data_IF_340312855501
#
_entry.id   IF_340312855501
#
_cell.length_a   1.000
_cell.length_b   1.000
_cell.length_c   1.000
_cell.angle_alpha   90.00
_cell.angle_beta   90.00
_cell.angle_gamma   90.00
#
_symmetry.space_group_name_H-M   'P 1'
#
loop_
_entity.id
_entity.type
_entity.pdbx_description
1 polymer ?
#
# COMPACT_ATOMS: atom_id res chain seq x y z
N UNK A 1 22.73 -25.29 24.72
CA UNK A 1 22.81 -25.01 23.01
C UNK A 1 21.53 -23.59 23.01
N UNK A 2 22.40 -22.55 22.46
CA UNK A 2 21.24 -21.47 23.16
C UNK A 2 20.39 -21.36 21.67
N UNK A 3 19.25 -21.32 22.32
CA UNK A 3 17.73 -21.60 21.11
C UNK A 3 17.70 -20.33 20.27
N UNK A 4 18.04 -20.92 19.24
CA UNK A 4 17.40 -19.86 18.40
C UNK A 4 15.94 -19.15 18.25
N UNK A 5 15.92 -18.12 19.12
CA UNK A 5 14.95 -17.22 19.28
C UNK A 5 14.32 -16.91 17.71
N UNK A 6 13.24 -17.76 16.83
CA UNK A 6 13.01 -17.36 15.80
C UNK A 6 12.07 -16.02 15.89
N UNK A 7 12.60 -14.82 15.54
CA UNK A 7 11.45 -13.85 15.92
C UNK A 7 10.69 -14.05 14.63
N UNK A 8 9.00 -14.31 14.26
CA UNK A 8 8.21 -14.28 13.44
C UNK A 8 8.23 -12.98 12.59
N UNK A 9 9.06 -12.48 11.90
CA UNK A 9 8.61 -11.23 11.15
C UNK A 9 7.41 -11.65 11.17
N UNK A 10 6.41 -10.50 11.73
CA UNK A 10 5.11 -10.75 11.62
C UNK A 10 4.53 -10.19 10.08
N UNK A 11 3.92 -11.30 9.50
CA UNK A 11 3.68 -10.96 8.12
C UNK A 11 2.22 -10.50 8.56
N UNK A 12 1.64 -9.37 8.04
CA UNK A 12 0.44 -9.00 8.19
C UNK A 12 -0.24 -10.21 7.35
N UNK A 13 -1.99 -10.39 7.81
CA UNK A 13 -2.72 -10.75 7.08
C UNK A 13 -2.93 -10.82 5.77
N UNK A 14 -3.07 -11.41 4.78
CA UNK A 14 -3.53 -11.10 3.33
C UNK A 14 -4.49 -10.37 3.22
N UNK A 15 -5.72 -10.40 4.34
CA UNK A 15 -6.88 -9.76 4.18
C UNK A 15 -6.02 -8.26 4.29
N UNK A 16 -5.22 -7.85 5.22
CA UNK A 16 -5.05 -6.62 5.55
C UNK A 16 -4.08 -5.82 4.64
N UNK A 17 -3.47 -6.84 3.50
CA UNK A 17 -3.02 -6.50 2.57
C UNK A 17 -3.94 -6.22 1.43
N UNK A 18 -5.00 -6.78 1.51
CA UNK A 18 -5.81 -7.17 0.33
C UNK A 18 -6.57 -5.76 0.27
N UNK A 19 -6.88 -5.53 1.68
CA UNK A 19 -8.00 -3.93 1.87
C UNK A 19 -7.59 -2.47 1.89
N UNK A 20 -6.13 -2.73 1.73
CA UNK A 20 -5.29 -2.07 1.77
C UNK A 20 -4.81 -1.35 0.20
N UNK A 21 -4.76 -2.26 -0.10
CA UNK A 21 -4.61 -2.20 -1.80
C UNK A 21 -5.79 -1.80 -2.57
N UNK A 22 -6.92 -2.53 -2.34
CA UNK A 22 -8.45 -2.02 -2.69
C UNK A 22 -8.69 -0.09 -2.25
N UNK A 23 -8.25 0.01 -1.19
CA UNK A 23 -8.29 1.23 -0.53
C UNK A 23 -7.74 2.75 -1.26
N UNK A 24 -6.17 1.74 -1.47
CA UNK A 24 -5.03 2.55 -2.32
C UNK A 24 -6.01 2.81 -3.83
N UNK A 25 -6.51 1.76 -4.37
CA UNK A 25 -6.87 2.04 -5.86
C UNK A 25 -7.92 2.35 -5.89
N UNK A 26 -9.27 3.09 -5.00
CA UNK A 26 -10.03 3.36 -4.75
C UNK A 26 -9.89 4.78 -4.86
N UNK A 27 -9.32 5.24 -3.69
CA UNK A 27 -8.30 6.07 -3.64
C UNK A 27 -7.60 7.44 -4.95
N UNK A 28 -7.04 6.45 -5.15
CA UNK A 28 -6.23 6.96 -6.87
C UNK A 28 -7.04 7.26 -7.86
N UNK A 29 -8.53 6.08 -7.74
CA UNK A 29 -9.34 6.46 -9.03
C UNK A 29 -10.31 7.31 -8.83
N UNK A 30 -10.40 7.85 -7.59
CA UNK A 30 -10.94 9.10 -6.88
C UNK A 30 -10.46 10.27 -7.22
N UNK A 31 -8.94 10.02 -7.41
CA UNK A 31 -8.09 11.38 -7.36
C UNK A 31 -7.92 12.26 -5.81
N UNK A 32 -8.16 11.54 -5.17
CA UNK A 32 -7.87 11.19 -3.34
C UNK A 32 -6.26 12.04 -3.29
N UNK A 33 -6.05 13.35 -2.75
CA UNK A 33 -4.66 12.99 -2.45
C UNK A 33 -4.53 12.03 -1.06
N UNK A 34 -2.62 11.86 -1.50
CA UNK A 34 -2.38 11.58 0.01
C UNK A 34 -2.69 11.83 1.57
N UNK A 35 -3.23 12.67 1.82
CA UNK A 35 -3.72 12.96 3.05
C UNK A 35 -4.98 12.48 3.17
N UNK A 36 -6.11 12.66 2.36
CA UNK A 36 -7.51 12.22 2.11
C UNK A 36 -7.36 10.53 2.16
N UNK A 37 -5.93 10.26 1.33
CA UNK A 37 -5.86 8.45 1.43
C UNK A 37 -5.68 7.83 2.84
N UNK A 38 -4.47 8.94 3.40
CA UNK A 38 -4.33 8.35 4.72
C UNK A 38 -5.23 8.53 5.65
N UNK A 39 -6.20 9.58 5.81
CA UNK A 39 -7.49 9.49 6.27
C UNK A 39 -8.37 8.58 6.03
N UNK A 40 -8.75 7.81 4.76
CA UNK A 40 -9.83 6.79 4.82
C UNK A 40 -9.16 5.61 4.74
N UNK A 41 -7.83 5.77 4.84
CA UNK A 41 -7.54 3.81 5.68
C UNK A 41 -7.68 3.72 7.03
N UNK A 42 -7.04 5.30 7.91
CA UNK A 42 -7.38 5.23 9.16
C UNK A 42 -8.63 5.24 9.43
N UNK A 43 -9.83 5.62 9.02
CA UNK A 43 -11.26 5.59 8.74
C UNK A 43 -11.87 4.29 9.11
N UNK A 44 -11.36 3.43 8.27
CA UNK A 44 -11.43 1.88 7.45
C UNK A 44 -10.84 0.65 8.92
N UNK A 45 -9.80 1.78 10.08
CA UNK A 45 -9.45 0.82 10.98
C UNK A 45 -7.96 0.25 10.33
N UNK A 46 -7.64 0.65 9.10
CA UNK A 46 -6.30 -0.22 8.55
C UNK A 46 -5.26 0.34 9.18
N UNK A 47 -4.66 0.32 10.16
CA UNK A 47 -3.24 0.59 10.63
C UNK A 47 -1.89 0.70 9.05
N UNK A 48 -1.16 1.35 9.61
CA UNK A 48 0.31 1.35 8.95
C UNK A 48 0.82 -0.49 9.41
N UNK A 49 1.66 -0.88 8.74
CA UNK A 49 2.39 -1.96 8.66
C UNK A 49 3.18 -1.82 10.35
N UNK A 50 3.59 -0.67 10.73
CA UNK A 50 4.04 -0.41 11.60
C UNK A 50 3.09 -0.50 12.86
N UNK A 51 1.97 -0.45 13.06
CA UNK A 51 0.99 -0.51 13.74
C UNK A 51 0.58 1.27 14.01
N UNK A 52 0.85 1.94 13.45
CA UNK A 52 0.80 3.89 13.42
C UNK A 52 -0.40 4.15 12.62
N UNK A 53 -0.69 5.33 12.64
CA UNK A 53 -1.66 5.51 11.87
C UNK A 53 -1.24 6.26 10.21
N UNK A 54 -1.96 5.95 9.53
CA UNK A 54 -1.17 6.50 8.08
C UNK A 54 -0.81 7.98 8.08
N UNK A 55 0.13 8.12 7.26
CA UNK A 55 0.00 9.79 6.95
C UNK A 55 0.26 10.02 5.79
N UNK A 56 0.16 10.96 5.23
CA UNK A 56 0.46 11.51 4.11
C UNK A 56 1.56 11.00 3.54
N UNK A 57 2.86 11.51 4.26
CA UNK A 57 4.27 11.39 3.98
C UNK A 57 4.60 9.49 3.80
N UNK A 58 3.88 8.50 4.38
CA UNK A 58 3.56 7.55 4.39
C UNK A 58 3.33 6.80 3.37
N UNK A 59 1.98 7.43 2.97
CA UNK A 59 1.34 6.93 1.45
C UNK A 59 2.13 7.50 0.27
N UNK A 60 3.20 8.51 0.34
CA UNK A 60 3.79 9.07 -0.78
C UNK A 60 4.87 8.18 -0.88
N UNK A 61 5.23 7.22 -0.41
CA UNK A 61 6.98 6.39 0.12
C UNK A 61 5.98 4.91 -0.45
N UNK A 62 5.09 4.78 0.32
CA UNK A 62 4.36 3.61 -0.35
C UNK A 62 4.07 3.36 -1.94
N UNK A 63 3.74 4.52 -2.22
CA UNK A 63 2.95 4.00 -3.76
C UNK A 63 4.93 4.57 -4.59
N UNK A 64 5.95 5.61 -3.82
CA UNK A 64 6.61 5.56 -4.50
C UNK A 64 7.40 4.05 -4.51
N UNK A 65 7.70 3.23 -3.48
CA UNK A 65 8.12 1.93 -3.02
C UNK A 65 7.51 0.63 -4.19
N UNK A 66 5.60 0.79 -4.46
CA UNK A 66 5.22 0.50 -5.28
C UNK A 66 5.53 0.58 -6.84
N UNK A 67 5.56 1.81 -7.33
CA UNK A 67 6.17 1.92 -8.83
C UNK A 67 7.23 1.86 -9.38
N UNK A 68 8.44 1.74 -8.07
CA UNK A 68 9.87 1.74 -8.29
C UNK A 68 10.19 0.14 -7.73
N UNK A 69 9.01 -0.90 -7.46
CA UNK A 69 9.51 -2.09 -7.36
C UNK A 69 10.24 -3.08 -8.09
N UNK A 70 11.39 -2.39 -8.83
CA UNK A 70 13.11 -3.11 -9.78
C UNK A 70 14.00 -2.88 -8.57
N UNK A 71 13.55 -1.56 -8.06
CA UNK A 71 14.51 -0.89 -7.09
C UNK A 71 14.10 -1.19 -5.86
N UNK A 72 13.38 -1.13 -5.23
CA UNK A 72 13.30 -0.98 -4.02
C UNK A 72 12.61 -1.88 -3.75
N UNK A 73 12.37 -2.90 -2.38
CA UNK A 73 11.71 -3.83 -2.00
C UNK A 73 10.70 -3.58 -1.17
N UNK A 74 9.32 -4.01 -1.35
CA UNK A 74 8.13 -3.63 -0.57
C UNK A 74 6.88 -4.79 -0.74
N UNK A 75 6.32 -5.22 0.68
CA UNK A 75 5.62 -6.33 0.91
C UNK A 75 4.94 -6.05 0.42
N UNK A 76 4.03 -4.72 0.42
CA UNK A 76 2.38 -4.18 -0.20
C UNK A 76 2.41 -4.88 -1.98
N UNK A 77 3.92 -4.62 -2.23
CA UNK A 77 3.85 -4.67 -4.01
C UNK A 77 4.06 -6.74 -3.96
N UNK A 78 4.73 -7.25 -2.96
CA UNK A 78 5.09 -8.67 -3.22
C UNK A 78 3.40 -9.17 -3.09
N UNK A 79 2.59 -8.67 -2.05
CA UNK A 79 1.08 -8.65 -1.78
C UNK A 79 0.39 -8.41 -2.78
N UNK A 80 0.68 -7.59 -3.73
CA UNK A 80 -0.10 -6.82 -4.81
C UNK A 80 0.10 -8.34 -5.95
N UNK A 81 1.47 -8.55 -6.30
CA UNK A 81 1.24 -9.59 -7.56
C UNK A 81 0.77 -11.28 -6.85
N UNK A 82 0.82 -11.08 -5.56
CA UNK A 82 0.43 -12.34 -5.58
C UNK A 82 -1.35 -12.54 -5.70
N UNK A 83 -1.88 -11.35 -5.16
CA UNK A 83 -3.07 -11.18 -5.48
C UNK A 83 -3.85 -11.44 -6.38
N UNK A 84 -2.84 -10.51 -7.38
CA UNK A 84 -3.08 -10.96 -9.00
C UNK A 84 -2.88 -12.57 -9.53
N UNK A 85 -1.65 -13.15 -9.17
CA UNK A 85 -1.34 -14.00 -9.38
C UNK A 85 -2.55 -15.52 -8.81
N UNK A 86 -3.21 -14.82 -7.98
CA UNK A 86 -4.15 -15.72 -6.59
C UNK A 86 -5.68 -15.84 -7.79
N UNK A 87 -5.77 -14.68 -8.38
CA UNK A 87 -7.06 -14.47 -9.47
C UNK A 87 -7.73 -13.12 -8.24
N UNK A 88 -7.25 -13.10 -7.21
CA UNK A 88 -8.53 -11.70 -6.57
C UNK A 88 -8.43 -10.94 -7.28
N UNK A 89 -7.24 -9.86 -7.38
CA UNK A 89 -6.68 -8.54 -8.51
C UNK A 89 -6.91 -9.04 -9.93
N UNK A 90 -7.26 -8.41 -10.88
CA UNK A 90 -6.58 -8.57 -12.25
C UNK A 90 -5.59 -7.37 -12.44
N UNK A 91 -5.18 -7.48 -13.17
CA UNK A 91 -4.20 -6.25 -13.94
C UNK A 91 -4.22 -5.25 -13.91
N UNK A 92 -5.82 -4.63 -15.00
CA UNK A 92 -6.29 -3.42 -15.06
C UNK A 92 -6.69 -2.68 -13.92
N UNK A 93 -7.54 -3.49 -12.57
CA UNK A 93 -7.05 -2.96 -11.51
C UNK A 93 -6.22 -2.59 -10.84
N UNK A 94 -5.49 -3.10 -10.95
CA UNK A 94 -4.24 -2.54 -10.19
C UNK A 94 -3.15 -1.81 -10.81
N UNK A 95 -3.19 -1.03 -12.65
CA UNK A 95 -2.28 -0.82 -13.12
C UNK A 95 -2.58 0.74 -12.68
N UNK A 96 -3.58 1.55 -11.40
CA UNK A 96 -3.48 2.84 -11.54
C UNK A 96 -2.40 3.29 -10.41
N UNK A 97 -2.29 2.26 -9.41
CA UNK A 97 -0.96 2.44 -8.67
C UNK A 97 0.04 2.70 -9.13
N UNK A 98 0.34 2.07 -10.82
CA UNK A 98 1.80 2.49 -11.57
C UNK A 98 1.64 3.89 -12.18
N UNK A 99 0.43 4.38 -11.83
CA UNK A 99 0.00 6.07 -12.96
C UNK A 99 1.53 6.68 -11.74
N UNK A 100 1.59 7.57 -12.70
CA UNK A 100 2.28 8.98 -12.53
C UNK A 100 1.42 9.58 -11.77
N UNK A 101 1.97 9.68 -10.36
CA UNK A 101 0.87 10.93 -9.55
C UNK A 101 0.83 12.60 -10.38
N UNK A 102 -0.02 13.18 -11.00
CA UNK A 102 -0.14 14.41 -11.47
C UNK A 102 0.12 15.40 -10.56
N UNK A 103 1.31 16.31 -10.50
CA UNK A 103 1.75 17.25 -9.45
C UNK A 103 0.67 17.74 -8.95
N UNK A 104 0.32 17.77 -7.51
CA UNK A 104 -1.09 18.85 -7.20
C UNK A 104 -0.37 20.64 -7.62
N UNK A 105 -1.40 20.44 -8.50
CA UNK A 105 -1.38 22.23 -8.48
C UNK A 105 -0.87 23.18 -7.21
N UNK A 106 0.07 23.74 -6.88
CA UNK A 106 0.53 24.58 -5.89
C UNK A 106 -0.27 25.08 -6.47
N UNK A 107 -1.22 25.64 -5.17
CA UNK A 107 -2.53 26.44 -5.06
C UNK A 107 -1.83 27.37 -4.23
N UNK A 108 -0.56 28.15 -4.84
CA UNK A 108 -0.43 29.82 -4.17
C UNK A 108 -1.01 30.48 -3.55
#
# INVERSE_FOLDING_TARGET
MPEKTYHPTTQHSTSFYHLTILTLIEGLNQKLSDRQIAALLTERGLLSPSGAKWTPTAITQLLYKVRNYRTVKSKIHSALLQLVFDGILTKPEVQILFAPRRPVPNIM
#
